data_IF_767210305716
#
_entry.id   IF_767210305716
#
_cell.length_a   1.000
_cell.length_b   1.000
_cell.length_c   1.000
_cell.angle_alpha   90.00
_cell.angle_beta   90.00
_cell.angle_gamma   90.00
#
_symmetry.space_group_name_H-M   'P 1'
#
loop_
_entity.id
_entity.type
_entity.pdbx_description
1 polymer ?
#
# COMPACT_ATOMS: atom_id res chain seq x y z
N UNK A 1 -21.64 -21.09 0.70
CA UNK A 1 -20.67 -20.71 -1.01
C UNK A 1 -19.32 -19.52 -0.84
N UNK A 2 -18.38 -20.03 -0.41
CA UNK A 2 -17.17 -19.10 -0.39
C UNK A 2 -16.96 -18.48 -1.61
N UNK A 3 -17.32 -17.47 -1.91
CA UNK A 3 -16.46 -16.61 -3.13
C UNK A 3 -15.24 -16.89 -3.25
N UNK A 4 -14.81 -18.05 -3.80
CA UNK A 4 -13.21 -18.25 -4.73
C UNK A 4 -13.04 -16.89 -5.37
N UNK A 5 -12.35 -15.38 -4.84
CA UNK A 5 -11.88 -14.87 -5.72
C UNK A 5 -11.28 -15.13 -6.50
N UNK A 6 -11.78 -15.02 -7.75
CA UNK A 6 -10.61 -15.51 -8.91
C UNK A 6 -9.55 -14.69 -9.29
N UNK A 7 -8.21 -14.31 -9.77
CA UNK A 7 -7.07 -13.79 -9.75
C UNK A 7 -7.89 -12.46 -10.91
N UNK A 8 -8.49 -12.90 -11.34
CA UNK A 8 -8.39 -11.48 -12.26
C UNK A 8 -9.48 -10.71 -11.59
N UNK A 9 -9.95 -11.01 -10.65
CA UNK A 9 -11.48 -10.04 -9.46
C UNK A 9 -10.51 -8.81 -8.78
N UNK A 10 -8.97 -9.23 -8.74
CA UNK A 10 -8.27 -8.89 -7.48
C UNK A 10 -7.91 -7.22 -8.47
N UNK A 11 -7.99 -6.86 -9.56
CA UNK A 11 -8.34 -5.29 -9.75
C UNK A 11 -9.49 -4.79 -10.11
N UNK A 12 -10.66 -4.96 -9.21
CA UNK A 12 -11.82 -4.69 -9.21
C UNK A 12 -12.21 -4.46 -7.47
N UNK A 13 -12.81 -3.50 -7.67
CA UNK A 13 -13.67 -3.26 -6.04
C UNK A 13 -15.22 -3.15 -6.31
N UNK A 14 -16.16 -3.62 -5.74
CA UNK A 14 -17.20 -3.34 -5.80
C UNK A 14 -17.89 -2.29 -4.50
N UNK A 15 -18.38 -1.29 -4.81
CA UNK A 15 -18.70 -0.31 -4.07
C UNK A 15 -20.46 -0.62 -3.10
N UNK A 16 -20.27 0.02 -1.79
CA UNK A 16 -21.82 -0.48 -1.20
C UNK A 16 -22.65 0.25 -1.74
N UNK A 17 -22.66 1.47 -1.77
CA UNK A 17 -23.42 3.13 -1.56
C UNK A 17 -23.15 3.28 -3.14
N UNK A 18 -21.84 3.13 -3.96
CA UNK A 18 -21.74 3.80 -5.85
C UNK A 18 -21.68 5.33 -5.39
N UNK A 19 -20.57 5.98 -6.52
CA UNK A 19 -20.88 7.05 -6.56
C UNK A 19 -22.07 7.50 -7.92
N UNK A 20 -23.26 8.49 -7.26
CA UNK A 20 -24.13 8.54 -8.06
C UNK A 20 -24.11 9.26 -8.96
N UNK A 21 -24.48 9.84 -9.61
CA UNK A 21 -24.74 10.58 -10.97
C UNK A 21 -25.99 10.80 -11.13
N UNK A 22 -26.49 12.03 -12.04
CA UNK A 22 -27.85 11.97 -12.73
C UNK A 22 -27.96 11.90 -14.26
N UNK A 23 -28.09 10.95 -14.74
CA UNK A 23 -28.33 10.91 -16.57
C UNK A 23 -29.40 10.67 -16.70
N UNK A 24 -30.09 11.74 -17.22
CA UNK A 24 -31.61 11.47 -18.26
C UNK A 24 -32.34 11.52 -16.80
N UNK A 25 -32.36 12.40 -15.83
CA UNK A 25 -33.14 12.39 -15.30
C UNK A 25 -33.40 11.37 -13.89
N UNK A 26 -32.01 10.06 -13.79
CA UNK A 26 -32.68 9.32 -13.00
C UNK A 26 -31.13 9.55 -12.53
N UNK A 27 -30.92 9.40 -10.67
CA UNK A 27 -29.80 8.71 -10.28
C UNK A 27 -29.01 7.18 -10.61
N UNK A 28 -28.17 6.99 -11.05
CA UNK A 28 -27.18 5.99 -11.87
C UNK A 28 -26.57 5.80 -10.76
N UNK A 29 -26.15 4.78 -9.96
CA UNK A 29 -24.69 3.95 -9.40
C UNK A 29 -23.80 4.13 -10.40
N UNK A 30 -22.41 4.36 -9.70
CA UNK A 30 -21.43 3.22 -9.99
C UNK A 30 -20.45 2.76 -9.34
N UNK A 31 -21.22 1.88 -9.08
CA UNK A 31 -20.49 0.56 -8.20
C UNK A 31 -19.71 -0.59 -8.43
N UNK A 32 -18.81 -0.25 -9.67
CA UNK A 32 -17.48 -1.47 -10.02
C UNK A 32 -16.91 -0.10 -9.98
N UNK A 33 -15.31 -0.52 -9.45
CA UNK A 33 -14.10 0.39 -9.95
C UNK A 33 -13.24 -0.83 -10.39
N UNK A 34 -12.76 -0.57 -11.74
CA UNK A 34 -11.33 -1.04 -12.21
C UNK A 34 -10.28 -0.85 -11.69
N UNK A 35 -9.25 -1.01 -10.99
CA UNK A 35 -8.06 -0.59 -10.84
C UNK A 35 -6.77 -0.86 -11.63
N UNK A 36 -5.82 -0.04 -11.64
CA UNK A 36 -4.57 -0.23 -12.47
C UNK A 36 -3.22 -0.42 -11.29
N UNK A 37 -2.19 -0.87 -12.30
CA UNK A 37 -1.29 -1.32 -11.56
C UNK A 37 -0.39 0.15 -10.75
N UNK A 38 0.14 0.17 -9.81
CA UNK A 38 1.02 1.37 -9.48
C UNK A 38 2.44 1.80 -10.15
N UNK A 39 2.33 2.69 -10.11
CA UNK A 39 3.29 3.26 -11.02
C UNK A 39 4.30 4.28 -10.02
N UNK A 40 5.49 4.85 -10.44
CA UNK A 40 6.06 5.87 -9.69
C UNK A 40 5.88 7.47 -10.18
N UNK A 41 4.92 7.64 -11.37
CA UNK A 41 4.15 8.62 -12.12
C UNK A 41 3.44 9.00 -10.99
N UNK A 42 2.65 8.00 -10.47
CA UNK A 42 1.48 8.22 -9.77
C UNK A 42 1.58 9.41 -8.12
N UNK A 43 2.94 8.34 -8.02
CA UNK A 43 3.24 9.19 -6.42
C UNK A 43 3.92 10.40 -6.74
N UNK A 44 4.33 10.99 -7.71
CA UNK A 44 4.75 12.24 -8.33
C UNK A 44 3.10 13.04 -8.22
N UNK A 45 2.60 12.52 -8.81
CA UNK A 45 1.24 13.79 -9.02
C UNK A 45 0.24 13.84 -8.10
N UNK A 46 0.16 12.96 -7.15
CA UNK A 46 -0.08 13.05 -5.98
C UNK A 46 0.41 13.54 -4.97
N UNK A 47 1.60 13.56 -4.95
CA UNK A 47 2.61 15.02 -4.48
C UNK A 47 2.27 16.03 -4.49
N UNK A 48 1.96 16.75 -6.11
CA UNK A 48 1.89 17.90 -6.68
C UNK A 48 0.20 17.95 -6.63
N UNK A 49 -0.67 16.95 -6.43
CA UNK A 49 -1.99 17.65 -5.80
C UNK A 49 -1.93 17.41 -4.51
N UNK A 50 -1.31 17.32 -3.75
CA UNK A 50 -0.97 17.50 -1.96
C UNK A 50 -0.45 18.21 -1.53
N UNK A 51 0.43 18.90 -2.13
CA UNK A 51 1.10 20.39 -2.01
C UNK A 51 0.55 21.48 -2.07
N UNK A 52 0.99 22.36 -0.34
CA UNK A 52 0.42 23.39 -0.63
C UNK A 52 1.22 24.51 -0.21
N UNK A 53 1.07 25.75 -0.26
CA UNK A 53 2.34 26.69 0.20
C UNK A 53 1.09 27.23 1.22
N UNK A 54 1.98 27.28 2.33
CA UNK A 54 0.79 27.51 3.80
C UNK A 54 1.94 29.02 4.54
N UNK A 55 1.48 30.15 4.96
CA UNK A 55 2.22 30.82 6.32
C UNK A 55 3.03 30.45 7.13
N UNK A 56 4.08 30.09 7.48
CA UNK A 56 4.68 29.81 9.44
C UNK A 56 5.52 31.10 10.01
N UNK A 57 5.10 31.73 10.79
CA UNK A 57 5.59 33.15 11.16
C UNK A 57 6.05 34.18 10.02
N UNK A 58 4.91 34.32 9.28
CA UNK A 58 4.85 35.38 8.15
C UNK A 58 6.08 34.96 6.56
N UNK A 59 6.45 33.55 6.97
CA UNK A 59 7.29 33.12 5.96
C UNK A 59 6.48 32.07 5.19
N UNK A 60 7.00 32.21 3.93
CA UNK A 60 5.96 31.25 2.96
C UNK A 60 7.02 29.41 3.49
N UNK A 61 6.00 28.46 3.45
CA UNK A 61 6.59 26.97 3.79
C UNK A 61 5.42 26.28 2.83
N UNK A 62 6.39 25.04 1.67
CA UNK A 62 5.24 24.40 1.39
C UNK A 62 5.45 23.06 2.39
N UNK A 63 3.71 22.82 2.36
CA UNK A 63 3.27 21.84 3.04
C UNK A 63 2.55 20.61 2.02
N UNK A 64 2.86 19.40 2.78
CA UNK A 64 2.56 17.81 2.03
C UNK A 64 0.98 17.53 2.45
N UNK A 65 -0.27 17.70 2.50
CA UNK A 65 -1.08 17.01 2.96
C UNK A 65 -1.56 15.52 2.86
N UNK A 66 -0.98 14.67 4.07
CA UNK A 66 -1.18 13.75 4.27
C UNK A 66 -2.43 12.68 3.76
N UNK A 67 -3.69 13.51 4.06
CA UNK A 67 -5.12 13.52 3.72
C UNK A 67 -5.53 13.85 1.98
N UNK A 68 -4.97 14.73 1.47
CA UNK A 68 -4.73 15.08 0.23
C UNK A 68 -4.21 13.82 -0.81
N UNK A 69 -3.02 13.60 -0.22
CA UNK A 69 -2.09 12.55 -0.46
C UNK A 69 -2.96 11.30 -0.78
N UNK A 70 -3.35 10.89 0.16
CA UNK A 70 -4.27 9.36 0.23
C UNK A 70 -5.07 9.59 -0.70
N UNK A 71 -6.13 10.96 -1.16
CA UNK A 71 -6.88 10.61 -1.78
C UNK A 71 -6.83 10.81 -3.59
N UNK A 72 -5.72 11.40 -3.63
CA UNK A 72 -5.08 10.95 -4.50
C UNK A 72 -4.63 10.32 -5.05
N UNK A 73 -3.56 9.68 -4.63
CA UNK A 73 -3.18 8.36 -4.70
C UNK A 73 -4.09 7.25 -5.16
N UNK A 74 -5.21 7.28 -4.27
CA UNK A 74 -6.53 6.68 -4.52
C UNK A 74 -7.06 6.67 -5.67
N UNK A 75 -7.33 7.71 -6.09
CA UNK A 75 -7.74 8.52 -7.30
C UNK A 75 -7.13 8.23 -8.51
N UNK A 76 -5.61 8.19 -8.15
CA UNK A 76 -5.13 7.70 -9.60
C UNK A 76 -4.91 6.03 -9.69
N UNK A 77 -4.89 5.04 -8.66
CA UNK A 77 -4.88 4.04 -8.70
C UNK A 77 -6.34 3.29 -9.77
N UNK A 78 -7.51 4.15 -9.73
CA UNK A 78 -8.56 3.81 -10.23
C UNK A 78 -8.65 4.28 -12.06
N UNK A 79 -8.99 3.45 -12.65
CA UNK A 79 -8.68 3.13 -14.01
C UNK A 79 -10.34 3.48 -14.93
N UNK A 80 -11.23 3.23 -14.12
CA UNK A 80 -12.49 3.47 -14.32
C UNK A 80 -13.67 3.33 -13.50
N UNK A 81 -14.49 3.65 -13.39
CA UNK A 81 -15.93 3.40 -13.04
C UNK A 81 -16.86 2.73 -13.86
N UNK A 82 -17.52 2.30 -13.42
CA UNK A 82 -18.64 0.88 -14.22
C UNK A 82 -19.99 1.20 -13.50
N UNK A 83 -20.99 0.86 -14.12
CA UNK A 83 -22.30 0.84 -13.52
C UNK A 83 -22.56 -1.00 -13.76
N UNK A 84 -23.48 -1.32 -13.25
CA UNK A 84 -23.68 -2.61 -12.80
C UNK A 84 -24.76 -2.47 -14.61
N UNK A 85 -25.41 -1.35 -15.43
CA UNK A 85 -26.01 -1.65 -16.11
C UNK A 85 -25.35 -0.92 -17.39
N UNK A 86 -25.04 -2.27 -18.19
CA UNK A 86 -23.69 -1.61 -19.07
C UNK A 86 -24.19 -1.00 -20.54
N UNK A 87 -25.17 -0.46 -20.15
CA UNK A 87 -25.90 0.64 -21.67
C UNK A 87 -25.49 1.96 -20.91
N UNK A 88 -25.07 2.11 -19.83
CA UNK A 88 -24.54 3.56 -19.29
C UNK A 88 -23.30 3.26 -19.31
N UNK A 89 -22.26 4.24 -20.08
CA UNK A 89 -21.00 4.90 -20.20
C UNK A 89 -20.05 4.92 -18.62
N UNK A 90 -18.61 4.19 -19.05
CA UNK A 90 -17.95 4.22 -17.96
C UNK A 90 -17.22 5.48 -18.18
N UNK A 91 -16.91 5.76 -16.83
CA UNK A 91 -16.40 6.82 -16.02
C UNK A 91 -14.65 6.52 -16.50
N UNK A 92 -14.01 7.19 -17.06
CA UNK A 92 -12.68 6.58 -17.47
C UNK A 92 -11.52 7.30 -16.26
N UNK A 93 -10.04 7.42 -15.95
CA UNK A 93 -9.46 7.95 -15.09
C UNK A 93 -9.39 9.49 -15.57
N UNK A 94 -9.44 9.66 -17.15
CA UNK A 94 -9.36 11.20 -17.61
C UNK A 94 -10.60 12.10 -17.26
N UNK A 95 -11.44 11.61 -16.60
CA UNK A 95 -12.88 12.23 -16.12
C UNK A 95 -13.24 12.52 -14.51
N UNK A 96 -11.98 12.00 -13.89
CA UNK A 96 -12.05 11.84 -12.45
C UNK A 96 -11.22 12.86 -11.52
N UNK A 97 -11.83 13.65 -11.06
CA UNK A 97 -11.59 14.47 -9.91
C UNK A 97 -11.58 14.39 -8.16
N UNK A 98 -10.64 15.02 -7.49
CA UNK A 98 -10.65 15.24 -6.45
C UNK A 98 -12.52 15.37 -5.72
N UNK A 99 -13.01 16.15 -6.97
CA UNK A 99 -14.92 16.79 -6.64
C UNK A 99 -15.25 15.21 -6.39
N UNK A 100 -15.29 14.64 -7.24
CA UNK A 100 -16.00 12.83 -7.35
C UNK A 100 -15.13 12.17 -6.52
N UNK A 101 -14.00 12.33 -6.18
CA UNK A 101 -13.89 11.39 -5.05
C UNK A 101 -14.76 11.61 -3.35
N UNK A 102 -14.14 12.97 -3.38
CA UNK A 102 -14.85 13.51 -2.08
C UNK A 102 -16.28 13.61 -2.11
N UNK A 103 -17.19 13.28 -3.00
CA UNK A 103 -18.84 11.94 -3.53
C UNK A 103 -18.51 11.42 -2.49
N UNK A 104 -17.52 9.85 -2.91
CA UNK A 104 -17.90 8.63 -1.98
C UNK A 104 -18.16 8.62 -0.39
N UNK A 105 -18.93 7.43 -0.26
CA UNK A 105 -19.10 7.76 1.39
C UNK A 105 -17.53 6.98 1.93
N UNK A 106 -17.39 7.22 2.73
CA UNK A 106 -15.91 7.04 3.61
C UNK A 106 -15.88 5.09 3.89
N UNK A 107 -17.12 4.97 3.98
CA UNK A 107 -16.88 3.05 4.16
C UNK A 107 -16.83 2.71 2.25
N UNK A 108 -17.22 3.71 0.89
CA UNK A 108 -16.83 3.16 -0.68
C UNK A 108 -15.16 3.16 -0.29
N UNK A 109 -14.51 4.64 -0.19
CA UNK A 109 -13.44 4.80 -0.20
C UNK A 109 -12.36 4.08 0.25
N UNK A 110 -12.97 3.44 1.68
CA UNK A 110 -12.46 2.34 2.04
C UNK A 110 -12.13 0.98 1.77
N UNK A 111 -13.41 0.44 1.16
CA UNK A 111 -13.26 -0.16 0.09
C UNK A 111 -12.17 -0.19 -0.67
N UNK A 112 -12.54 0.80 -2.05
CA UNK A 112 -10.88 0.93 -2.88
C UNK A 112 -9.97 0.66 -2.45
N UNK A 113 -9.66 1.51 -1.56
CA UNK A 113 -7.98 1.70 -1.03
C UNK A 113 -7.56 0.06 0.41
N UNK A 114 -8.59 -0.67 0.65
CA UNK A 114 -8.55 -2.15 0.70
C UNK A 114 -7.85 -3.18 -0.49
N UNK A 115 -9.06 -2.67 -1.30
CA UNK A 115 -8.50 -3.39 -2.63
C UNK A 115 -7.19 -2.87 -3.34
N UNK A 116 -7.17 -1.39 -3.22
CA UNK A 116 -5.22 -1.32 -3.60
C UNK A 116 -4.76 -2.42 -2.98
N UNK A 117 -4.55 -2.12 -1.56
CA UNK A 117 -3.84 -2.97 -0.75
C UNK A 117 -3.29 -4.84 -1.51
N UNK A 118 -4.81 -5.09 -1.76
CA UNK A 118 -4.67 -5.97 -1.64
C UNK A 118 -3.92 -6.44 -3.79
N UNK A 119 -3.89 -5.16 -4.17
CA UNK A 119 -4.00 -5.28 -5.89
C UNK A 119 -2.33 -5.26 -5.52
N UNK A 120 -1.59 -4.40 -4.75
CA UNK A 120 -0.26 -4.34 -5.05
C UNK A 120 0.61 -5.57 -4.15
N UNK A 121 0.13 -6.23 -3.34
CA UNK A 121 0.52 -7.16 -2.67
C UNK A 121 0.81 -8.30 -3.63
N UNK A 122 -0.78 -8.40 -4.19
CA UNK A 122 -0.49 -9.27 -5.59
C UNK A 122 0.30 -9.34 -6.56
N UNK A 123 1.00 -7.91 -7.09
CA UNK A 123 1.48 -7.65 -8.06
C UNK A 123 3.62 -7.58 -7.31
N UNK A 124 3.33 -7.73 -5.81
CA UNK A 124 4.80 -7.76 -5.51
C UNK A 124 4.78 -9.29 -5.66
N UNK A 125 3.70 -10.34 -5.63
CA UNK A 125 4.08 -11.93 -5.88
C UNK A 125 4.52 -11.81 -7.31
N UNK A 126 3.24 -11.51 -7.81
CA UNK A 126 3.70 -11.88 -9.50
C UNK A 126 5.24 -11.15 -10.06
N UNK A 127 5.69 -10.38 -9.71
CA UNK A 127 7.01 -9.69 -9.89
C UNK A 127 8.15 -10.39 -9.22
N UNK A 128 7.94 -11.48 -7.81
CA UNK A 128 8.49 -12.13 -7.14
C UNK A 128 9.47 -11.21 -6.07
N UNK A 129 9.17 -10.43 -5.72
CA UNK A 129 9.37 -9.06 -5.09
C UNK A 129 9.01 -9.81 -3.34
N UNK A 130 8.11 -10.76 -3.50
CA UNK A 130 7.20 -11.60 -2.05
C UNK A 130 7.34 -12.80 -2.56
N UNK A 131 7.86 -14.22 -2.01
CA UNK A 131 7.17 -15.34 -2.57
C UNK A 131 5.56 -15.66 -1.63
N UNK A 132 4.82 -16.79 -2.68
CA UNK A 132 3.56 -17.20 -2.05
C UNK A 132 3.02 -17.27 -0.89
N UNK A 133 4.32 -18.05 -0.25
CA UNK A 133 4.06 -18.28 0.98
C UNK A 133 4.22 -17.31 2.47
N UNK A 134 5.20 -16.26 1.93
CA UNK A 134 5.28 -15.01 2.59
C UNK A 134 3.60 -13.88 2.45
N UNK A 135 3.06 -14.12 1.34
CA UNK A 135 2.06 -13.57 0.69
C UNK A 135 0.32 -14.63 1.75
N UNK A 136 0.57 -15.91 1.66
CA UNK A 136 -0.30 -16.26 2.69
C UNK A 136 -0.23 -16.24 4.48
N UNK A 137 0.93 -15.96 4.57
CA UNK A 137 1.62 -15.77 5.91
C UNK A 137 1.00 -14.55 6.37
N UNK A 138 0.53 -13.36 5.56
CA UNK A 138 0.33 -12.42 6.03
C UNK A 138 -1.19 -12.36 5.96
N UNK A 139 -1.86 -13.02 5.59
CA UNK A 139 -3.12 -13.18 5.22
C UNK A 139 -3.77 -14.28 6.47
N UNK A 140 -2.69 -15.23 6.68
CA UNK A 140 -3.18 -16.69 8.32
C UNK A 140 -2.07 -16.09 8.76
N UNK A 141 -1.92 -15.41 9.89
CA UNK A 141 -0.89 -15.31 10.62
C UNK A 141 -0.60 -16.90 11.44
N UNK A 142 -1.24 -17.55 11.70
CA UNK A 142 -1.36 -18.78 12.06
C UNK A 142 -0.63 -19.73 11.37
N UNK A 143 -0.36 -19.35 10.30
CA UNK A 143 0.72 -20.55 9.17
C UNK A 143 2.25 -19.74 9.27
N UNK A 144 2.31 -18.69 9.77
CA UNK A 144 3.40 -18.02 9.90
C UNK A 144 4.56 -18.88 10.64
N UNK A 145 4.29 -19.66 11.74
CA UNK A 145 5.11 -20.17 12.71
C UNK A 145 5.71 -21.43 11.87
N UNK A 146 4.77 -22.16 10.36
CA UNK A 146 5.31 -23.06 10.09
C UNK A 146 6.89 -22.96 9.07
N UNK A 147 6.46 -21.61 8.68
CA UNK A 147 7.34 -21.13 7.47
C UNK A 147 8.83 -20.44 8.63
N UNK A 148 8.90 -20.17 9.89
CA UNK A 148 10.12 -19.79 10.17
C UNK A 148 11.68 -20.79 10.45
N UNK A 149 11.24 -21.98 9.24
CA UNK A 149 12.44 -23.16 9.88
C UNK A 149 13.44 -23.07 8.69
N UNK A 150 13.37 -22.09 7.58
CA UNK A 150 14.41 -22.50 6.31
C UNK A 150 14.86 -21.02 6.33
N UNK A 151 15.16 -20.59 6.91
CA UNK A 151 16.13 -19.46 6.39
C UNK A 151 17.58 -20.06 7.07
N UNK A 152 18.69 -20.37 6.33
CA UNK A 152 20.60 -20.54 6.84
C UNK A 152 20.79 -19.13 7.63
N UNK A 153 20.55 -19.47 8.93
CA UNK A 153 21.34 -18.44 9.47
C UNK A 153 22.96 -18.56 9.49
N UNK A 154 23.41 -17.31 9.08
CA UNK A 154 25.09 -16.74 9.02
C UNK A 154 25.66 -17.59 10.25
N UNK A 155 26.06 -19.30 10.45
CA UNK A 155 26.86 -19.12 11.84
C UNK A 155 28.48 -17.79 11.57
N UNK A 156 28.32 -17.28 12.45
CA UNK A 156 30.00 -16.90 12.43
C UNK A 156 29.97 -17.62 13.29
N UNK A 157 31.32 -17.97 12.48
CA UNK A 157 32.51 -19.40 13.28
C UNK A 157 33.60 -18.04 14.26
N UNK A 158 33.28 -18.28 14.83
CA UNK A 158 34.70 -17.60 16.14
C UNK A 158 35.14 -18.68 16.32
N UNK A 159 36.16 -19.07 16.25
CA UNK A 159 36.92 -20.10 16.09
C UNK A 159 37.69 -19.94 17.58
N UNK A 160 37.86 -21.92 18.01
CA UNK A 160 37.88 -21.63 19.41
C UNK A 160 39.58 -21.70 18.77
N UNK A 161 40.10 -20.56 19.58
CA UNK A 161 42.15 -20.47 20.00
C UNK A 161 42.41 -21.18 21.11
N UNK A 162 42.85 -21.86 21.01
CA UNK A 162 43.53 -22.44 22.33
C UNK A 162 44.01 -21.74 23.45
N UNK A 163 43.68 -22.07 24.99
CA UNK A 163 44.17 -21.40 25.87
C UNK A 163 46.05 -21.73 25.75
N UNK A 164 46.30 -20.69 27.22
CA UNK A 164 46.62 -21.68 27.89
C UNK A 164 46.96 -20.80 29.77
N UNK A 165 46.30 -21.28 30.79
CA UNK A 165 46.57 -20.91 31.62
C UNK A 165 46.79 -20.18 32.51
N UNK A 166 46.08 -19.59 33.84
CA UNK A 166 46.15 -18.97 34.59
C UNK A 166 47.76 -18.91 35.67
N UNK A 167 48.39 -17.92 35.88
CA UNK A 167 49.31 -17.51 36.53
C UNK A 167 49.36 -15.78 37.01
N UNK A 168 49.61 -15.25 37.76
CA UNK A 168 49.17 -14.57 38.90
C UNK A 168 49.92 -12.71 39.16
N UNK A 169 49.24 -11.96 39.14
CA UNK A 169 49.29 -10.71 38.68
C UNK A 169 50.95 -10.47 39.41
N UNK A 170 51.34 -9.43 38.87
CA UNK A 170 51.87 -8.10 39.87
C UNK A 170 51.68 -6.75 39.54
N UNK A 171 51.25 -5.96 40.11
CA UNK A 171 51.27 -4.25 40.21
C UNK A 171 52.14 -3.37 39.72
N UNK A 172 52.23 -3.04 38.99
CA UNK A 172 53.89 -1.89 38.89
C UNK A 172 53.10 -0.60 37.83
N UNK A 173 52.57 0.21 37.75
CA UNK A 173 53.23 1.44 38.46
C UNK A 173 53.77 2.47 37.56
N UNK A 174 53.48 3.37 36.80
CA UNK A 174 53.99 4.46 36.72
C UNK A 174 53.91 4.85 34.96
N UNK A 175 52.68 5.87 34.74
CA UNK A 175 53.40 6.87 34.18
C UNK A 175 54.45 7.62 34.31
N UNK A 176 55.28 7.60 33.24
CA UNK A 176 56.28 9.08 33.28
C UNK A 176 57.03 8.76 31.47
N UNK A 177 57.11 9.94 31.15
CA UNK A 177 58.20 10.65 29.96
C UNK A 177 57.54 10.09 28.40
#
# INVERSE_FOLDING_TARGET
MTPTTQPSDIGTAILADGYKTDIDGKQVPYTIVKLRPATVGMDLDAIRLAERVVYINGKPALMLSDAVYRIAITMLRIDRLECTDSNVKAIGHSLMDMDMMARLTPHDLNIVEERIALYDLAEQVRYGNISQADFDAIFNPSTADAAKQTTPQPTGETGAMDEPSDQPRPFAGRLDA
#
